data_IF_443251972991
#
_entry.id   IF_443251972991
#
_cell.length_a   1.000
_cell.length_b   1.000
_cell.length_c   1.000
_cell.angle_alpha   90.00
_cell.angle_beta   90.00
_cell.angle_gamma   90.00
#
_symmetry.space_group_name_H-M   'P 1'
#
loop_
_entity.id
_entity.type
_entity.pdbx_description
1 polymer ?
#
# COMPACT_ATOMS: atom_id res chain seq x y z
N UNK A 1 -30.77 -2.64 11.51
CA UNK A 1 -30.78 -3.90 10.49
C UNK A 1 -31.48 -3.57 9.01
N UNK A 2 -29.95 -3.25 8.25
CA UNK A 2 -30.21 -3.40 6.91
C UNK A 2 -29.12 -4.36 6.28
N UNK A 3 -29.39 -5.47 5.24
CA UNK A 3 -28.58 -6.40 5.01
C UNK A 3 -27.64 -6.08 3.92
N UNK A 4 -26.15 -6.69 4.64
CA UNK A 4 -25.15 -6.81 3.95
C UNK A 4 -25.43 -7.88 3.18
N UNK A 5 -25.94 -8.08 2.02
CA UNK A 5 -25.77 -8.82 0.76
C UNK A 5 -25.11 -8.66 -0.67
N UNK A 6 -24.28 -9.22 -0.79
CA UNK A 6 -23.47 -9.64 -2.51
C UNK A 6 -22.73 -8.18 -2.85
N UNK A 7 -21.31 -8.73 -2.57
CA UNK A 7 -20.17 -8.69 -3.45
C UNK A 7 -19.13 -9.85 -3.55
N UNK A 8 -19.79 -11.33 -3.82
CA UNK A 8 -18.82 -12.05 -3.55
C UNK A 8 -19.18 -13.13 -5.12
N UNK A 9 -18.95 -12.80 -6.46
CA UNK A 9 -19.67 -13.44 -7.39
C UNK A 9 -19.27 -12.60 -8.77
N UNK A 10 -17.68 -12.40 -8.93
CA UNK A 10 -17.40 -12.55 -10.63
C UNK A 10 -15.97 -13.04 -10.71
N UNK A 11 -15.07 -13.47 -9.86
CA UNK A 11 -14.10 -14.12 -9.88
C UNK A 11 -13.54 -15.77 -10.33
N UNK A 12 -14.91 -16.03 -10.69
CA UNK A 12 -14.66 -17.81 -11.33
C UNK A 12 -14.85 -17.91 -12.37
N UNK A 13 -14.43 -17.24 -13.34
CA UNK A 13 -14.77 -17.60 -14.66
C UNK A 13 -13.24 -17.43 -15.63
N UNK A 14 -12.20 -17.55 -15.29
CA UNK A 14 -11.37 -17.41 -15.83
C UNK A 14 -10.50 -18.41 -15.95
N UNK A 15 -10.46 -19.78 -15.19
CA UNK A 15 -10.13 -20.94 -14.81
C UNK A 15 -10.23 -22.21 -15.92
N UNK A 16 -11.01 -22.07 -17.12
CA UNK A 16 -10.79 -22.74 -18.58
C UNK A 16 -10.04 -22.82 -19.35
N UNK A 17 -8.64 -22.12 -18.88
CA UNK A 17 -8.22 -21.82 -20.75
C UNK A 17 -7.20 -23.15 -20.91
N UNK A 18 -7.38 -23.72 -22.44
CA UNK A 18 -6.85 -25.19 -22.31
C UNK A 18 -5.19 -25.21 -22.31
N UNK A 19 -4.56 -26.29 -22.10
CA UNK A 19 -3.52 -26.82 -21.66
C UNK A 19 -2.54 -27.02 -22.86
N UNK A 20 -2.47 -25.93 -23.88
CA UNK A 20 -1.64 -26.00 -25.42
C UNK A 20 -1.02 -24.69 -25.32
N UNK A 21 0.01 -24.20 -24.28
CA UNK A 21 0.87 -23.12 -24.19
C UNK A 21 1.87 -23.67 -23.62
N UNK A 22 2.94 -24.69 -24.38
CA UNK A 22 4.45 -25.17 -24.16
C UNK A 22 4.99 -23.75 -23.01
N UNK A 23 5.63 -24.30 -22.27
CA UNK A 23 7.01 -23.68 -21.64
C UNK A 23 7.07 -22.26 -21.99
N UNK A 24 6.85 -20.91 -21.82
CA UNK A 24 6.98 -20.12 -21.83
C UNK A 24 8.23 -19.77 -21.50
N UNK A 25 9.32 -19.94 -21.82
CA UNK A 25 10.88 -19.24 -21.42
C UNK A 25 10.70 -17.43 -21.29
N UNK A 26 10.95 -17.20 -20.34
CA UNK A 26 11.40 -15.97 -19.61
C UNK A 26 10.94 -15.00 -21.06
N UNK A 27 9.68 -14.14 -21.24
CA UNK A 27 9.95 -13.44 -22.29
C UNK A 27 10.77 -12.53 -22.05
N UNK A 28 11.47 -11.75 -23.67
CA UNK A 28 12.90 -11.07 -23.46
C UNK A 28 12.10 -9.87 -23.47
N UNK A 29 11.33 -9.47 -22.54
CA UNK A 29 11.00 -7.76 -22.79
C UNK A 29 12.22 -6.99 -21.35
N UNK A 30 11.99 -6.07 -21.47
CA UNK A 30 13.10 -4.86 -20.34
C UNK A 30 12.73 -4.29 -19.86
N UNK A 31 11.47 -3.98 -20.18
CA UNK A 31 10.35 -2.38 -19.82
C UNK A 31 9.32 -3.53 -19.57
N UNK A 32 8.78 -2.95 -18.25
CA UNK A 32 8.07 -3.78 -17.76
C UNK A 32 6.72 -2.24 -17.28
N UNK A 33 5.57 -2.43 -17.45
CA UNK A 33 4.42 -1.47 -16.84
C UNK A 33 3.31 -2.02 -16.02
N UNK A 34 2.57 -1.76 -15.11
CA UNK A 34 2.05 -2.57 -13.92
C UNK A 34 0.77 -1.29 -13.87
N UNK A 35 -0.27 -1.70 -13.83
CA UNK A 35 -1.25 -0.95 -12.72
C UNK A 35 -2.22 -1.56 -12.22
N UNK A 36 -2.65 -1.13 -10.55
CA UNK A 36 -3.56 -1.96 -10.00
C UNK A 36 -4.27 -1.35 -8.98
N UNK A 37 -4.60 -2.53 -8.05
CA UNK A 37 -5.21 -1.48 -6.81
C UNK A 37 -3.88 -2.20 -5.86
N UNK A 38 -3.99 -0.99 -4.55
CA UNK A 38 -2.91 -1.05 -3.78
C UNK A 38 -4.41 -1.35 -2.07
N UNK A 39 -3.74 -2.04 -1.45
CA UNK A 39 -4.83 -1.88 0.19
C UNK A 39 -3.68 -1.99 1.13
N UNK A 40 -3.38 -0.93 2.05
CA UNK A 40 -2.94 -0.81 2.89
C UNK A 40 -3.58 -0.70 4.37
N UNK A 41 -3.08 -1.00 5.47
CA UNK A 41 -3.58 -1.28 6.90
C UNK A 41 -3.50 0.01 7.20
N UNK A 42 -3.78 0.19 8.67
CA UNK A 42 -4.20 1.16 9.48
C UNK A 42 -2.57 1.93 10.05
N UNK A 43 -2.46 2.78 10.04
CA UNK A 43 -1.50 3.64 10.53
C UNK A 43 -1.98 4.31 11.91
N UNK A 44 -1.46 3.81 13.20
CA UNK A 44 -1.33 4.66 14.29
C UNK A 44 -0.94 5.79 14.41
N UNK A 45 -1.67 7.06 14.71
CA UNK A 45 -0.80 8.44 14.57
C UNK A 45 -0.07 8.87 15.57
N UNK A 46 -0.26 8.58 16.97
CA UNK A 46 -0.61 8.70 18.26
C UNK A 46 -1.38 8.80 18.98
N UNK A 47 -1.07 8.85 20.31
CA UNK A 47 -2.05 9.92 21.29
C UNK A 47 -1.07 10.78 22.26
N UNK A 48 -2.57 11.99 22.60
CA UNK A 48 -1.70 12.43 23.68
C UNK A 48 -2.76 12.83 24.62
N UNK A 49 -2.55 12.87 26.04
CA UNK A 49 -3.60 13.78 27.33
C UNK A 49 -3.30 14.71 27.03
N UNK A 50 -3.87 15.83 27.32
CA UNK A 50 -4.27 16.89 27.57
C UNK A 50 -4.10 17.02 28.93
N UNK A 51 -3.95 17.88 29.72
CA UNK A 51 -3.44 17.99 31.14
C UNK A 51 -3.65 19.66 31.57
N UNK A 52 -4.35 20.27 32.77
CA UNK A 52 -3.88 21.28 33.17
C UNK A 52 -3.47 21.13 34.82
N UNK A 53 -2.94 22.26 34.82
CA UNK A 53 -2.47 22.10 36.17
C UNK A 53 -3.02 23.58 37.06
N UNK A 54 -3.76 23.10 38.14
CA UNK A 54 -4.60 23.65 39.11
C UNK A 54 -3.80 24.84 39.97
N UNK A 55 -4.24 26.20 40.29
CA UNK A 55 -3.18 26.86 41.01
C UNK A 55 -2.82 26.30 42.44
N UNK A 56 -3.10 25.28 42.92
CA UNK A 56 -2.05 24.97 43.93
C UNK A 56 -1.06 23.69 43.57
N UNK A 57 -0.93 23.28 42.05
CA UNK A 57 0.17 22.84 41.29
C UNK A 57 -0.38 21.48 41.14
N UNK A 58 -1.65 20.69 41.14
CA UNK A 58 -2.37 19.76 41.06
C UNK A 58 -2.52 19.47 39.27
N UNK A 59 -1.80 18.17 38.86
CA UNK A 59 -1.92 18.33 37.34
C UNK A 59 -3.31 16.89 37.61
N UNK A 60 -4.56 17.59 36.75
CA UNK A 60 -5.15 16.38 36.16
C UNK A 60 -5.52 16.46 34.63
N UNK A 61 -6.39 15.49 34.21
CA UNK A 61 -6.23 15.37 32.94
C UNK A 61 -7.46 15.44 32.65
N UNK A 62 -7.72 16.66 31.76
CA UNK A 62 -8.49 17.27 30.77
C UNK A 62 -9.17 16.48 29.63
N UNK A 63 -8.61 15.58 28.89
CA UNK A 63 -9.15 14.73 27.81
C UNK A 63 -7.91 13.69 27.37
N UNK A 64 -8.18 12.57 26.64
CA UNK A 64 -6.96 12.12 25.84
C UNK A 64 -7.37 12.12 24.93
N UNK A 65 -6.64 12.00 24.09
CA UNK A 65 -6.62 11.73 22.16
C UNK A 65 -6.05 10.91 21.87
N UNK A 66 -6.58 10.11 20.75
CA UNK A 66 -5.70 9.51 19.81
C UNK A 66 -6.17 9.31 18.54
N UNK A 67 -4.99 9.31 17.65
CA UNK A 67 -5.67 9.78 16.25
C UNK A 67 -4.90 8.40 15.47
N UNK A 68 -5.42 7.84 13.98
CA UNK A 68 -5.43 7.17 13.72
C UNK A 68 -5.28 6.96 12.03
N UNK A 69 -4.84 6.85 10.90
CA UNK A 69 -5.04 6.34 9.57
C UNK A 69 -5.56 5.11 9.52
N UNK A 70 -7.05 5.09 8.90
CA UNK A 70 -7.41 4.14 8.47
C UNK A 70 -7.14 3.63 7.59
N UNK A 71 -7.22 2.34 7.51
CA UNK A 71 -7.26 1.42 5.82
C UNK A 71 -7.83 1.63 5.15
N UNK A 72 -6.85 1.83 3.81
CA UNK A 72 -7.56 2.19 2.53
C UNK A 72 -6.86 1.41 1.54
N UNK A 73 -7.92 1.19 0.35
CA UNK A 73 -8.15 1.08 -0.92
C UNK A 73 -7.69 2.21 -2.02
N UNK A 74 -6.65 2.16 -2.57
CA UNK A 74 -6.16 2.82 -3.79
C UNK A 74 -5.22 2.36 -4.88
N UNK A 75 -4.71 2.99 -5.87
CA UNK A 75 -4.50 3.32 -7.15
C UNK A 75 -3.25 2.79 -6.74
N UNK A 76 -2.44 1.82 -7.77
CA UNK A 76 -0.97 1.64 -7.67
C UNK A 76 0.03 1.52 -9.44
N UNK A 77 1.01 2.55 -9.69
CA UNK A 77 1.68 1.75 -10.92
C UNK A 77 2.60 1.53 -11.05
N UNK A 78 3.72 0.86 -11.88
CA UNK A 78 4.62 0.73 -11.54
C UNK A 78 5.41 0.89 -12.80
N UNK A 79 6.68 1.04 -12.89
CA UNK A 79 8.10 1.24 -14.41
C UNK A 79 8.94 0.49 -13.74
N UNK A 80 8.80 -0.97 -14.85
CA UNK A 80 10.03 -1.49 -13.97
C UNK A 80 10.84 -1.74 -15.29
N UNK A 81 11.97 -1.98 -14.84
CA UNK A 81 13.28 -2.12 -15.90
C UNK A 81 14.36 -3.22 -15.66
N UNK A 82 13.91 -4.06 -16.41
CA UNK A 82 14.93 -5.69 -15.95
C UNK A 82 16.91 -4.69 -16.04
N UNK A 83 17.49 -5.02 -15.07
CA UNK A 83 18.63 -4.87 -14.76
C UNK A 83 19.95 -5.63 -15.36
N UNK A 84 19.52 -7.08 -14.84
CA UNK A 84 20.18 -8.04 -14.80
C UNK A 84 19.47 -9.38 -14.70
N UNK A 85 19.64 -10.54 -15.09
CA UNK A 85 18.59 -11.83 -15.54
C UNK A 85 17.87 -11.99 -13.95
N UNK A 86 17.70 -11.84 -12.88
CA UNK A 86 17.42 -11.58 -11.73
C UNK A 86 17.61 -10.27 -10.92
N UNK A 87 17.83 -9.19 -11.71
CA UNK A 87 17.41 -8.00 -10.78
C UNK A 87 16.57 -7.06 -11.79
N UNK A 88 15.49 -6.21 -11.20
CA UNK A 88 14.85 -5.31 -11.90
C UNK A 88 14.64 -4.28 -10.77
N UNK A 89 15.07 -2.89 -11.57
CA UNK A 89 14.82 -1.90 -10.59
C UNK A 89 13.53 -0.84 -11.43
N UNK A 90 12.73 -0.51 -10.16
CA UNK A 90 11.02 -0.17 -10.60
C UNK A 90 11.11 0.67 -10.22
N UNK A 91 10.23 2.03 -10.82
CA UNK A 91 9.84 3.25 -10.29
C UNK A 91 8.33 2.94 -9.96
N UNK A 92 7.49 3.41 -8.77
CA UNK A 92 6.11 3.64 -8.52
C UNK A 92 5.48 4.44 -7.99
N UNK A 93 4.15 4.43 -8.22
CA UNK A 93 3.70 5.81 -7.81
C UNK A 93 2.20 5.11 -7.25
N UNK A 94 1.92 5.79 -5.90
CA UNK A 94 0.26 5.00 -5.38
C UNK A 94 -0.43 6.52 -5.31
N UNK A 95 -2.22 6.07 -5.09
CA UNK A 95 -3.14 6.98 -4.68
C UNK A 95 -4.02 6.35 -4.08
N UNK A 96 -3.93 7.02 -2.78
CA UNK A 96 -5.19 6.97 -2.13
C UNK A 96 -5.96 7.68 -1.18
N UNK A 97 -7.14 7.46 -0.47
CA UNK A 97 -7.90 8.71 0.45
C UNK A 97 -8.15 7.68 1.64
N UNK A 98 -7.18 7.55 2.50
CA UNK A 98 -7.34 7.15 4.33
C UNK A 98 -8.35 8.27 4.65
N UNK A 99 -9.21 7.52 5.89
CA UNK A 99 -9.83 8.32 6.84
C UNK A 99 -8.69 8.75 7.84
N UNK A 100 -8.69 9.78 8.48
CA UNK A 100 -8.14 10.45 9.76
C UNK A 100 -8.76 10.39 10.85
N UNK A 101 -8.98 9.33 11.84
CA UNK A 101 -9.94 8.98 12.94
C UNK A 101 -9.26 9.58 14.34
N UNK A 102 -9.83 10.55 14.67
CA UNK A 102 -9.20 11.21 16.54
C UNK A 102 -10.42 10.88 16.94
N UNK A 103 -10.10 10.02 17.70
CA UNK A 103 -10.75 9.49 19.12
C UNK A 103 -10.77 11.03 19.79
N UNK A 104 -11.71 11.45 20.83
CA UNK A 104 -11.63 11.91 21.94
C UNK A 104 -12.25 10.83 23.54
N UNK A 105 -11.75 11.03 24.23
CA UNK A 105 -11.95 9.68 25.63
C UNK A 105 -11.47 10.75 26.81
N UNK A 106 -12.13 10.78 27.94
CA UNK A 106 -12.14 10.79 29.18
C UNK A 106 -12.21 12.41 28.94
N UNK A 107 -12.81 13.18 28.75
CA UNK A 107 -13.39 14.48 28.60
C UNK A 107 -13.98 14.80 29.77
N UNK A 108 -13.51 15.87 30.67
CA UNK A 108 -13.86 16.64 31.77
C UNK A 108 -15.18 16.98 31.91
N UNK A 109 -15.43 17.62 31.00
CA UNK A 109 -16.85 18.49 30.75
C UNK A 109 -17.92 17.90 30.43
N UNK A 110 -17.69 16.59 29.05
CA UNK A 110 -18.38 15.97 28.73
C UNK A 110 -18.52 14.93 28.94
N UNK A 111 -18.73 14.05 30.22
CA UNK A 111 -18.62 12.89 30.82
C UNK A 111 -19.10 11.84 30.16
N UNK A 112 -19.90 11.58 29.38
CA UNK A 112 -20.89 11.02 28.33
C UNK A 112 -20.44 9.89 28.09
N UNK A 113 -19.64 10.51 26.34
CA UNK A 113 -19.22 9.13 25.47
C UNK A 113 -17.79 9.65 24.74
N UNK A 114 -17.51 9.05 23.97
CA UNK A 114 -16.17 9.32 22.95
C UNK A 114 -16.52 10.19 21.78
N UNK A 115 -16.10 11.31 21.83
CA UNK A 115 -16.18 12.20 20.58
C UNK A 115 -14.87 11.31 19.53
N UNK A 116 -15.78 10.98 17.99
CA UNK A 116 -15.14 10.76 17.16
C UNK A 116 -15.12 11.58 15.71
N UNK A 117 -14.02 12.43 15.58
CA UNK A 117 -13.70 13.35 14.49
C UNK A 117 -13.10 12.43 13.32
N UNK A 118 -13.60 12.41 11.94
CA UNK A 118 -13.26 11.53 10.61
C UNK A 118 -13.05 12.91 9.97
N UNK A 119 -11.76 12.86 9.29
CA UNK A 119 -11.51 13.77 7.78
C UNK A 119 -10.74 12.84 7.02
N UNK A 120 -10.75 13.10 6.75
CA UNK A 120 -10.06 12.21 4.55
C UNK A 120 -9.25 13.34 4.46
N UNK A 121 -8.14 12.40 4.57
CA UNK A 121 -6.29 12.81 3.29
C UNK A 121 -6.44 12.23 2.73
N UNK A 122 -6.03 13.22 1.28
CA UNK A 122 -5.34 12.24 0.46
C UNK A 122 -4.06 12.63 0.18
N UNK A 123 -3.71 10.92 0.12
CA UNK A 123 -2.24 10.72 0.22
C UNK A 123 -1.61 10.14 -1.31
N UNK A 124 -0.34 10.62 -1.49
CA UNK A 124 0.19 10.29 -2.38
C UNK A 124 1.51 9.53 -2.08
N UNK A 125 1.83 8.45 -3.05
CA UNK A 125 3.52 8.16 -2.92
C UNK A 125 3.87 7.87 -3.97
N UNK A 126 5.37 8.56 -3.95
CA UNK A 126 6.71 8.17 -5.22
C UNK A 126 7.71 7.57 -5.10
N UNK A 127 7.91 6.50 -5.59
CA UNK A 127 9.22 5.57 -4.92
C UNK A 127 10.02 4.56 -6.24
N UNK A 128 10.89 4.45 -5.48
CA UNK A 128 12.00 3.26 -6.20
C UNK A 128 12.08 1.79 -5.29
N UNK A 129 12.33 1.41 -6.20
CA UNK A 129 12.47 -0.58 -5.22
C UNK A 129 13.44 -1.20 -6.57
N UNK A 130 14.04 -2.00 -5.91
CA UNK A 130 14.78 -3.37 -5.98
C UNK A 130 13.98 -4.69 -6.17
N UNK A 131 13.34 -5.57 -7.11
CA UNK A 131 12.91 -6.62 -6.74
C UNK A 131 14.22 -7.75 -7.53
N UNK A 132 14.49 -8.50 -6.85
CA UNK A 132 15.18 -9.57 -6.74
C UNK A 132 14.30 -10.84 -7.06
N UNK A 133 14.77 -11.77 -7.79
CA UNK A 133 14.37 -12.59 -8.97
C UNK A 133 15.12 -14.29 -7.77
N UNK A 134 14.62 -14.97 -6.89
CA UNK A 134 15.44 -15.92 -6.39
C UNK A 134 14.80 -17.05 -7.41
N UNK A 135 15.65 -18.32 -7.51
CA UNK A 135 15.57 -19.29 -7.51
C UNK A 135 14.57 -20.31 -7.01
N UNK A 136 13.67 -20.65 -7.84
CA UNK A 136 12.20 -21.47 -6.53
C UNK A 136 12.90 -22.76 -7.58
N UNK A 137 12.99 -24.01 -7.26
CA UNK A 137 12.64 -24.74 -7.95
C UNK A 137 10.97 -25.25 -7.89
N UNK A 138 10.36 -25.87 -8.73
CA UNK A 138 9.37 -26.44 -8.80
C UNK A 138 7.91 -25.31 -8.76
N UNK A 139 7.91 -23.86 -9.41
CA UNK A 139 7.28 -23.13 -10.25
C UNK A 139 7.43 -23.23 -11.83
N UNK A 140 6.10 -23.37 -12.07
CA UNK A 140 5.83 -23.59 -13.32
C UNK A 140 6.67 -22.29 -14.16
N UNK A 141 7.38 -22.27 -15.46
CA UNK A 141 8.23 -21.43 -15.90
C UNK A 141 7.07 -20.13 -16.29
N UNK A 142 5.48 -20.36 -15.79
CA UNK A 142 5.22 -18.79 -16.19
C UNK A 142 4.76 -18.01 -14.55
N UNK A 143 5.27 -18.60 -13.82
CA UNK A 143 5.05 -17.84 -12.36
C UNK A 143 6.41 -17.57 -12.03
N UNK A 144 6.71 -16.39 -11.39
CA UNK A 144 8.01 -15.92 -10.60
C UNK A 144 7.89 -15.50 -9.45
N UNK A 145 8.60 -15.36 -8.66
CA UNK A 145 8.73 -15.38 -7.00
C UNK A 145 9.28 -14.03 -7.30
N UNK A 146 9.14 -12.71 -6.32
CA UNK A 146 10.33 -11.82 -6.01
C UNK A 146 10.46 -11.14 -4.82
N UNK A 147 11.79 -11.06 -4.49
CA UNK A 147 11.54 -10.44 -2.85
C UNK A 147 11.89 -8.56 -3.46
N UNK A 148 11.26 -7.54 -2.85
CA UNK A 148 10.58 -6.67 -3.25
C UNK A 148 11.68 -5.60 -1.88
N UNK A 149 12.69 -4.36 -1.81
CA UNK A 149 12.72 -3.50 -1.46
C UNK A 149 13.09 -2.03 -2.11
N UNK A 150 12.43 -0.76 -1.44
CA UNK A 150 11.68 0.40 -1.63
C UNK A 150 12.02 1.17 -0.63
N UNK A 151 12.44 2.37 -1.43
CA UNK A 151 12.13 3.67 -0.67
C UNK A 151 11.00 4.50 -1.22
N UNK A 152 10.29 5.61 -0.73
CA UNK A 152 9.49 6.61 -1.55
C UNK A 152 9.36 7.89 -0.67
N UNK A 153 8.84 8.67 -1.37
CA UNK A 153 8.42 10.09 -0.98
C UNK A 153 6.92 9.95 -0.54
N UNK A 154 6.51 10.59 0.27
CA UNK A 154 4.77 10.54 0.97
C UNK A 154 4.82 11.91 0.73
N UNK A 155 3.35 12.08 0.35
CA UNK A 155 2.83 13.55 0.36
C UNK A 155 1.46 13.38 0.78
N UNK A 156 0.91 14.22 2.16
CA UNK A 156 -0.50 13.92 2.10
C UNK A 156 -1.01 15.33 2.18
N UNK A 157 -2.74 15.36 1.92
CA UNK A 157 -3.10 16.64 1.86
C UNK A 157 -4.51 16.67 2.43
N UNK A 158 -4.80 17.32 2.93
CA UNK A 158 -5.89 17.41 3.70
C UNK A 158 -7.08 17.97 3.06
N UNK A 159 -8.02 17.29 3.28
CA UNK A 159 -9.32 17.74 2.29
C UNK A 159 -9.52 19.04 1.35
N UNK A 160 -9.55 20.00 2.56
CA UNK A 160 -9.82 21.28 2.06
C UNK A 160 -8.26 21.92 1.37
N UNK A 161 -7.47 21.36 1.46
CA UNK A 161 -5.94 21.61 0.66
C UNK A 161 -4.99 22.41 1.75
N UNK A 162 -5.47 23.10 2.68
CA UNK A 162 -4.68 23.83 3.43
C UNK A 162 -3.55 23.05 3.70
N UNK A 163 -3.40 22.23 4.39
CA UNK A 163 -2.47 21.63 5.03
C UNK A 163 -1.46 20.45 4.09
N UNK A 164 -0.61 20.83 3.74
CA UNK A 164 0.30 19.54 2.97
C UNK A 164 1.68 19.07 3.89
N UNK A 165 1.41 17.92 4.10
CA UNK A 165 2.28 16.91 4.69
C UNK A 165 3.13 16.25 3.59
N UNK A 166 4.66 16.54 4.34
CA UNK A 166 5.33 15.19 3.40
C UNK A 166 6.02 14.33 4.40
N UNK A 167 6.26 13.23 4.05
CA UNK A 167 7.11 12.28 4.71
C UNK A 167 8.02 11.36 3.85
N UNK A 168 8.67 10.50 4.23
CA UNK A 168 9.14 9.42 3.53
C UNK A 168 8.36 7.74 4.19
N UNK A 169 8.63 7.21 2.97
CA UNK A 169 8.87 5.62 3.22
C UNK A 169 9.55 5.16 2.99
N UNK A 170 9.67 3.65 3.41
CA UNK A 170 10.51 2.29 2.99
C UNK A 170 9.31 1.08 2.83
N UNK A 171 9.90 0.26 2.03
CA UNK A 171 8.96 -1.23 2.25
C UNK A 171 10.03 -1.95 1.89
N UNK A 172 9.40 -2.85 2.46
CA UNK A 172 10.05 -4.00 2.15
C UNK A 172 9.06 -5.59 2.08
N UNK A 173 9.14 -6.63 1.11
CA UNK A 173 8.10 -7.47 0.90
C UNK A 173 8.57 -8.98 -0.24
N UNK A 174 7.78 -9.37 -0.78
CA UNK A 174 7.78 -10.04 -1.65
C UNK A 174 6.58 -10.32 -2.27
N UNK A 175 6.42 -11.09 -3.82
CA UNK A 175 5.48 -11.39 -4.31
C UNK A 175 5.18 -12.13 -5.46
N UNK A 176 4.37 -12.76 -6.21
CA UNK A 176 4.68 -13.28 -7.36
C UNK A 176 3.83 -12.44 -8.67
N UNK A 177 4.60 -13.05 -10.23
CA UNK A 177 4.39 -12.47 -10.72
C UNK A 177 3.93 -13.78 -12.38
N UNK A 178 2.74 -13.67 -12.37
CA UNK A 178 2.32 -14.81 -13.29
C UNK A 178 1.97 -14.13 -14.78
N UNK A 179 2.66 -14.75 -15.93
CA UNK A 179 2.58 -14.25 -17.18
C UNK A 179 1.04 -15.02 -17.52
N UNK A 180 0.46 -14.15 -18.24
CA UNK A 180 -0.81 -14.86 -18.83
C UNK A 180 -0.75 -15.37 -20.52
N UNK A 181 0.03 -14.13 -20.62
CA UNK A 181 0.66 -14.05 -22.02
C UNK A 181 1.92 -13.69 -22.80
N UNK A 182 2.54 -14.78 -23.61
CA UNK A 182 3.90 -14.07 -23.90
C UNK A 182 3.85 -14.73 -25.63
N UNK A 183 4.63 -13.48 -26.25
CA UNK A 183 4.63 -13.44 -27.53
C UNK A 183 6.14 -13.22 -28.13
N UNK A 184 6.92 -14.09 -28.59
CA UNK A 184 8.16 -13.49 -28.93
C UNK A 184 8.77 -12.59 -29.93
N UNK A 185 7.85 -12.36 -30.71
CA UNK A 185 8.10 -11.24 -31.96
C UNK A 185 7.14 -10.18 -31.39
N UNK A 186 7.32 -8.91 -32.21
CA UNK A 186 6.77 -7.74 -31.53
C UNK A 186 7.18 -6.85 -30.59
N UNK A 187 6.51 -5.43 -30.59
CA UNK A 187 6.56 -5.16 -29.36
C UNK A 187 6.16 -4.91 -28.05
N UNK A 188 4.67 -5.42 -27.99
CA UNK A 188 4.28 -6.26 -26.91
C UNK A 188 4.84 -7.78 -26.92
N UNK A 189 5.88 -7.79 -25.82
CA UNK A 189 6.29 -9.18 -25.32
C UNK A 189 5.93 -9.93 -24.50
N UNK A 190 4.37 -9.82 -23.53
CA UNK A 190 3.87 -9.98 -22.81
C UNK A 190 2.60 -9.47 -21.59
N UNK A 191 1.78 -10.42 -21.58
CA UNK A 191 1.00 -9.82 -20.66
C UNK A 191 0.41 -10.79 -19.08
N UNK A 192 0.50 -10.20 -18.16
CA UNK A 192 0.66 -10.93 -16.46
C UNK A 192 -0.13 -10.60 -15.58
N UNK A 193 -0.38 -11.07 -14.38
CA UNK A 193 -0.80 -10.49 -13.21
C UNK A 193 0.19 -10.25 -12.44
N UNK A 194 0.00 -9.30 -11.51
CA UNK A 194 0.97 -9.53 -9.96
C UNK A 194 0.41 -9.76 -8.97
N UNK A 195 1.10 -10.22 -7.89
CA UNK A 195 0.01 -10.22 -6.53
C UNK A 195 1.62 -9.70 -5.50
N UNK A 196 1.52 -9.24 -4.83
CA UNK A 196 2.11 -8.74 -3.21
C UNK A 196 2.11 -8.40 -2.28
N UNK A 197 2.89 -8.61 -1.58
CA UNK A 197 2.44 -8.07 0.00
C UNK A 197 3.89 -7.56 0.62
N UNK A 198 3.55 -6.52 1.27
CA UNK A 198 4.69 -5.55 1.69
C UNK A 198 4.69 -5.32 3.22
N UNK A 199 5.46 -4.47 4.15
CA UNK A 199 5.35 -4.30 5.07
C UNK A 199 5.90 -2.61 4.89
N UNK A 200 5.54 -1.75 5.10
CA UNK A 200 5.35 0.20 4.64
C UNK A 200 5.78 0.66 6.38
N UNK A 201 7.00 1.13 5.76
CA UNK A 201 7.54 1.69 7.21
C UNK A 201 7.29 3.43 6.97
N UNK A 202 6.69 3.76 7.42
CA UNK A 202 6.58 5.70 7.21
C UNK A 202 7.16 6.02 8.12
N UNK A 203 8.10 7.15 7.93
CA UNK A 203 8.74 7.88 8.47
C UNK A 203 8.00 9.84 8.08
N UNK A 204 7.73 10.34 9.52
CA UNK A 204 7.29 11.90 9.10
C UNK A 204 6.00 11.71 8.41
N UNK A 205 5.51 12.46 7.44
CA UNK A 205 4.18 12.98 7.38
C UNK A 205 2.66 13.53 8.39
N UNK A 206 1.81 12.87 8.26
CA UNK A 206 0.71 13.58 9.50
C UNK A 206 1.10 12.60 10.79
N UNK A 207 1.77 12.49 11.80
CA UNK A 207 2.10 12.19 13.11
C UNK A 207 2.40 12.89 13.83
N UNK A 208 1.74 12.71 14.94
CA UNK A 208 1.64 13.64 16.30
C UNK A 208 2.84 12.92 17.74
N UNK A 209 3.54 11.84 17.35
CA UNK A 209 4.64 11.20 17.98
C UNK A 209 6.18 10.79 17.47
N UNK A 210 6.11 11.73 16.53
CA UNK A 210 7.60 11.55 16.05
C UNK A 210 8.61 10.37 15.51
N UNK A 211 7.28 8.78 15.97
CA UNK A 211 7.90 7.47 15.58
C UNK A 211 7.88 7.34 14.34
N UNK A 212 8.45 6.15 14.38
CA UNK A 212 8.13 5.24 12.94
C UNK A 212 7.21 4.34 13.32
N UNK A 213 6.01 4.35 12.03
CA UNK A 213 5.05 3.58 11.89
C UNK A 213 5.12 2.67 10.73
N UNK A 214 4.72 1.06 11.28
CA UNK A 214 4.85 0.04 10.15
C UNK A 214 3.25 -0.52 9.94
N UNK A 215 2.88 -0.19 8.65
CA UNK A 215 1.82 -1.14 8.37
C UNK A 215 1.99 -1.80 7.17
N UNK A 216 1.25 -3.09 7.31
CA UNK A 216 0.79 -4.05 5.97
C UNK A 216 0.54 -3.69 5.04
N UNK A 217 0.51 -3.96 3.62
CA UNK A 217 -0.51 -3.44 2.71
C UNK A 217 -0.18 -4.37 1.45
N UNK A 218 -1.28 -4.94 0.50
CA UNK A 218 -1.49 -6.19 -0.48
C UNK A 218 -1.86 -5.19 -1.38
N UNK A 219 -0.89 -5.48 -2.47
CA UNK A 219 -1.17 -4.87 -4.10
C UNK A 219 -1.58 -6.28 -4.91
N UNK A 220 -2.49 -5.87 -6.37
CA UNK A 220 -2.44 -6.69 -6.93
C UNK A 220 -2.99 -5.75 -8.47
N UNK A 221 -2.05 -6.09 -9.76
CA UNK A 221 -2.00 -5.37 -10.61
C UNK A 221 -2.27 -6.29 -12.27
N UNK A 222 -2.23 -5.51 -12.63
CA UNK A 222 -1.54 -6.45 -14.28
C UNK A 222 -0.06 -5.58 -15.39
N UNK A 223 0.31 -6.43 -15.66
CA UNK A 223 1.48 -5.80 -16.41
C UNK A 223 1.50 -6.07 -17.82
N UNK A 224 1.89 -5.41 -18.17
CA UNK A 224 2.53 -5.83 -19.74
C UNK A 224 4.17 -5.54 -19.76
N UNK A 225 4.88 -6.24 -20.62
CA UNK A 225 6.10 -5.84 -21.34
C UNK A 225 6.16 -5.96 -22.42
N UNK A 226 7.12 -5.12 -22.89
CA UNK A 226 7.95 -4.66 -23.91
C UNK A 226 9.43 -4.78 -24.57
#
# INVERSE_FOLDING_TARGET
MRSLRSIVGTAALFLSAPHALAQAADPPGRLELSIGALWSGRVPLGARDANETTGNGTTFRLFSSSTELGSVSGLEGHIGLRVMSRLEAEASGSYGKPDMRTRVDNDFETSNAPLTITDTVKQFTIGGAALWYPRVPRLSGRTRVFVRAGAGYLRQLENDGALIVTGRTYDAGGGLKLALASRPAGWLKGIGARLDARAIVQQKGVMFDNRTHVSPAVGASVYVRF
#
